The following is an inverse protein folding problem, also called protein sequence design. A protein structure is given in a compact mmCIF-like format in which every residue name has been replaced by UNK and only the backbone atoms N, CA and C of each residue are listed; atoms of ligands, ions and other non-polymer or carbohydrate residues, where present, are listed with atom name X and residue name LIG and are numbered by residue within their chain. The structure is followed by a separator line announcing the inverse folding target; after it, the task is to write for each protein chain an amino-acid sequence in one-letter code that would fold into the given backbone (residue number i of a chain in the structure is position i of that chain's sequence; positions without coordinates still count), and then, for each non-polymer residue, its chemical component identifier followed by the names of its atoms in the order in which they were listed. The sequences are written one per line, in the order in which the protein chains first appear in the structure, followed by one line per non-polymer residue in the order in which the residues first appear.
data_IF_579241586125
#
_entry.id   IF_579241586125
#
_cell.length_a   1.000
_cell.length_b   1.000
_cell.length_c   1.000
_cell.angle_alpha   90.00
_cell.angle_beta   90.00
_cell.angle_gamma   90.00
#
_symmetry.space_group_name_H-M   'P 1'
#
loop_
_entity.id
_entity.type
_entity.pdbx_description
1 polymer ?
#
# COMPACT_ATOMS: atom_id res chain seq x y z
N UNK A 1 -1.22 44.32 -32.73
CA UNK A 1 -2.17 45.13 -32.92
C UNK A 1 -2.80 44.67 -31.36
N UNK A 2 -2.89 45.89 -30.02
CA UNK A 2 -3.74 45.53 -28.94
C UNK A 2 -4.87 46.06 -28.54
N UNK A 3 -5.09 44.88 -28.39
CA UNK A 3 -6.93 44.88 -28.32
C UNK A 3 -6.99 45.05 -26.89
N UNK A 4 -7.65 45.75 -26.69
CA UNK A 4 -8.33 46.32 -25.49
C UNK A 4 -8.99 45.59 -24.70
N UNK A 5 -8.29 45.38 -23.29
CA UNK A 5 -9.10 44.75 -22.52
C UNK A 5 -9.82 45.97 -21.59
N UNK A 6 -10.87 45.85 -21.21
CA UNK A 6 -11.41 46.78 -20.67
C UNK A 6 -11.37 46.57 -19.42
N UNK A 7 -10.96 47.41 -18.31
CA UNK A 7 -10.89 47.18 -16.64
C UNK A 7 -12.33 46.89 -16.21
N UNK A 8 -12.12 46.27 -15.98
CA UNK A 8 -13.40 45.14 -15.17
C UNK A 8 -13.59 45.59 -13.95
N UNK A 9 -14.27 46.33 -13.06
CA UNK A 9 -13.94 46.94 -11.59
C UNK A 9 -13.97 46.26 -10.27
N UNK A 10 -13.28 44.76 -10.47
CA UNK A 10 -13.09 44.02 -9.40
C UNK A 10 -12.28 42.80 -9.80
N UNK A 11 -11.37 42.89 -10.34
CA UNK A 11 -10.31 42.08 -10.29
C UNK A 11 -9.50 41.82 -9.31
N UNK A 12 -10.24 40.84 -8.46
CA UNK A 12 -10.22 40.62 -7.11
C UNK A 12 -9.24 39.34 -7.17
N UNK A 13 -8.38 39.21 -7.80
CA UNK A 13 -7.05 38.27 -7.58
C UNK A 13 -5.39 38.62 -7.92
N UNK A 14 -5.61 39.39 -6.93
CA UNK A 14 -4.30 39.46 -6.58
C UNK A 14 -3.63 40.44 -5.05
N UNK A 15 -5.16 40.15 -4.45
CA UNK A 15 -4.51 40.17 -3.01
C UNK A 15 -4.68 39.53 -1.86
N UNK A 16 -5.04 37.69 -2.52
CA UNK A 16 -5.41 36.80 -1.96
C UNK A 16 -4.12 36.12 -1.66
N UNK A 17 -3.22 36.23 -2.43
CA UNK A 17 -1.99 35.81 -2.77
C UNK A 17 -0.59 36.49 -1.95
N UNK A 18 -1.29 37.27 -1.34
CA UNK A 18 -0.62 37.96 0.19
C UNK A 18 -0.63 38.02 1.30
N UNK A 19 -1.94 37.39 1.75
CA UNK A 19 -2.06 36.64 3.22
C UNK A 19 -1.75 35.68 3.07
N UNK A 20 -0.35 35.21 3.29
CA UNK A 20 0.74 34.45 4.01
C UNK A 20 -0.02 35.05 5.43
N UNK A 21 -0.68 34.47 6.22
CA UNK A 21 -0.82 34.27 7.40
C UNK A 21 0.10 34.12 8.43
N UNK A 22 0.80 35.08 8.89
CA UNK A 22 1.70 35.30 9.97
C UNK A 22 1.71 34.27 11.08
N UNK A 23 1.51 32.84 10.79
CA UNK A 23 1.26 31.85 11.60
C UNK A 23 1.86 30.96 10.77
N UNK A 24 3.62 30.80 11.93
CA UNK A 24 4.37 29.82 11.34
C UNK A 24 3.57 28.57 11.74
N UNK A 25 3.39 27.63 11.02
CA UNK A 25 2.58 26.68 10.43
C UNK A 25 3.23 25.72 11.63
N UNK A 26 2.32 24.79 13.04
CA UNK A 26 2.72 24.60 13.83
C UNK A 26 3.76 23.32 13.47
N UNK A 27 5.04 22.93 14.31
CA UNK A 27 5.54 22.11 14.41
C UNK A 27 5.09 20.45 14.17
N UNK A 28 5.50 20.01 13.44
CA UNK A 28 4.88 18.44 13.13
C UNK A 28 5.50 17.88 14.06
N UNK A 29 4.38 16.98 15.09
CA UNK A 29 3.71 16.49 15.85
C UNK A 29 4.88 15.24 15.72
N UNK A 30 5.93 15.23 16.90
CA UNK A 30 6.86 13.53 16.99
C UNK A 30 5.93 12.67 16.85
N UNK A 31 6.24 11.48 15.79
CA UNK A 31 5.33 10.28 16.26
C UNK A 31 5.66 9.48 17.74
N UNK A 32 4.38 9.56 18.56
CA UNK A 32 4.15 8.73 19.82
C UNK A 32 5.28 7.13 19.80
N UNK A 33 5.66 7.05 20.93
CA UNK A 33 5.91 5.36 20.88
C UNK A 33 5.09 4.45 20.76
N UNK A 34 3.77 4.69 20.76
CA UNK A 34 2.92 3.49 20.62
C UNK A 34 2.31 3.98 18.96
N UNK A 35 2.42 4.73 18.33
CA UNK A 35 2.41 4.77 16.93
C UNK A 35 3.47 4.51 16.13
N UNK A 36 4.47 4.38 16.67
CA UNK A 36 5.82 3.64 16.20
C UNK A 36 5.59 2.17 16.39
N UNK A 37 5.34 1.70 17.73
CA UNK A 37 4.58 0.35 17.55
C UNK A 37 4.19 -0.26 16.78
N UNK A 38 2.98 0.23 16.80
CA UNK A 38 1.98 0.50 16.30
C UNK A 38 2.37 -0.10 14.46
N UNK A 39 3.02 0.67 14.00
CA UNK A 39 3.44 0.68 12.47
C UNK A 39 4.20 -0.36 12.50
N UNK A 40 5.22 -0.05 13.07
CA UNK A 40 6.46 -1.67 12.95
C UNK A 40 5.73 -2.96 12.96
N UNK A 41 5.01 -2.99 14.36
CA UNK A 41 3.61 -4.34 14.43
C UNK A 41 3.20 -5.06 12.72
N UNK A 42 2.29 -3.74 12.78
CA UNK A 42 1.86 -3.94 10.95
C UNK A 42 2.32 -4.59 9.77
N UNK A 43 3.76 -3.71 10.01
CA UNK A 43 4.63 -4.59 9.08
C UNK A 43 5.25 -5.64 9.02
N UNK A 44 5.24 -5.81 10.45
CA UNK A 44 6.14 -7.26 10.28
C UNK A 44 4.89 -8.68 10.54
N UNK A 45 3.89 -8.32 10.64
CA UNK A 45 3.00 -8.84 10.99
C UNK A 45 2.51 -9.44 9.30
N UNK A 46 2.38 -8.41 8.62
CA UNK A 46 2.41 -8.72 6.79
C UNK A 46 3.61 -8.85 6.27
N UNK A 47 4.61 -8.72 6.52
CA UNK A 47 5.86 -9.71 5.94
C UNK A 47 6.06 -11.06 6.92
N UNK A 48 6.09 -11.14 7.91
CA UNK A 48 6.12 -12.58 8.93
C UNK A 48 4.65 -13.66 8.32
N UNK A 49 3.43 -12.61 7.91
CA UNK A 49 2.57 -14.04 7.23
C UNK A 49 2.67 -14.13 5.98
N UNK A 50 3.45 -13.19 5.02
CA UNK A 50 3.89 -13.48 3.55
C UNK A 50 4.59 -14.52 3.41
N UNK A 51 5.70 -14.53 4.27
CA UNK A 51 7.48 -15.29 4.17
C UNK A 51 6.48 -16.54 5.09
N UNK A 52 5.42 -16.65 5.86
CA UNK A 52 5.14 -18.36 5.90
C UNK A 52 4.17 -18.78 5.18
N UNK A 53 3.36 -17.90 4.95
CA UNK A 53 2.83 -18.61 3.61
C UNK A 53 3.24 -19.33 2.44
N UNK A 54 4.56 -18.50 2.06
CA UNK A 54 5.54 -18.70 0.95
C UNK A 54 6.31 -20.19 1.49
N UNK A 55 7.12 -20.30 2.91
CA UNK A 55 7.53 -21.37 3.25
C UNK A 55 6.74 -22.57 3.17
N UNK A 56 5.33 -22.28 3.83
CA UNK A 56 4.55 -23.51 3.96
C UNK A 56 3.56 -23.91 2.26
N UNK A 57 3.10 -22.88 1.90
CA UNK A 57 2.54 -22.89 0.60
C UNK A 57 3.60 -23.17 -0.43
N UNK A 58 4.86 -23.15 -0.54
CA UNK A 58 5.93 -23.60 -1.76
C UNK A 58 5.38 -24.82 -1.98
N UNK A 59 5.96 -25.78 -1.41
CA UNK A 59 6.03 -27.34 -1.48
C UNK A 59 4.17 -27.69 -2.36
N UNK A 60 3.53 -27.60 -2.00
CA UNK A 60 2.26 -27.25 -2.53
C UNK A 60 2.50 -27.24 -3.96
N UNK A 61 2.94 -25.87 -4.53
CA UNK A 61 3.00 -25.43 -5.56
C UNK A 61 4.22 -25.96 -6.38
N UNK A 62 5.08 -27.08 -5.70
CA UNK A 62 5.91 -28.02 -6.56
C UNK A 62 4.89 -29.23 -6.97
N UNK A 63 4.72 -29.09 -8.51
CA UNK A 63 3.85 -29.99 -9.64
C UNK A 63 4.79 -31.35 -9.60
N UNK A 64 6.02 -30.78 -9.40
CA UNK A 64 7.31 -31.39 -10.16
C UNK A 64 7.93 -32.91 -9.26
N UNK A 65 7.89 -32.26 -7.91
CA UNK A 65 8.28 -33.22 -6.54
C UNK A 65 6.95 -34.20 -5.89
N UNK A 66 6.44 -35.06 -6.13
CA UNK A 66 5.81 -35.33 -5.10
C UNK A 66 6.62 -36.00 -4.21
N UNK A 67 6.73 -35.06 -3.16
CA UNK A 67 7.78 -35.65 -1.79
C UNK A 67 6.68 -36.72 -1.46
N UNK A 68 7.54 -37.50 -0.99
CA UNK A 68 7.16 -38.82 -0.20
C UNK A 68 6.07 -38.99 -0.31
N UNK A 69 4.64 -38.99 -0.82
CA UNK A 69 3.30 -39.56 -0.65
C UNK A 69 2.63 -40.21 -1.43
N UNK A 70 2.82 -41.25 -0.96
CA UNK A 70 1.97 -42.30 -1.33
C UNK A 70 1.30 -42.70 -2.55
N UNK A 71 0.95 -42.75 -3.34
CA UNK A 71 0.97 -42.81 -4.77
C UNK A 71 -0.70 -43.00 -4.48
N UNK A 72 -1.59 -42.56 -5.29
CA UNK A 72 -3.12 -42.42 -5.19
C UNK A 72 -3.19 -43.50 -6.24
N UNK A 73 -2.94 -44.67 -6.04
CA UNK A 73 -4.05 -45.58 -7.21
C UNK A 73 -5.41 -45.41 -6.56
N UNK A 74 -5.88 -44.86 -7.52
CA UNK A 74 -7.22 -45.33 -8.14
C UNK A 74 -7.49 -46.05 -9.57
N UNK A 75 -7.09 -47.10 -9.26
CA UNK A 75 -7.70 -48.56 -9.66
C UNK A 75 -9.13 -48.48 -10.06
N UNK A 76 -9.81 -47.74 -10.79
CA UNK A 76 -11.12 -47.53 -10.88
C UNK A 76 -11.45 -47.76 -12.44
N UNK A 77 -10.59 -48.59 -13.20
CA UNK A 77 -11.05 -48.79 -14.37
C UNK A 77 -10.43 -50.37 -14.93
N UNK A 78 -11.00 -51.33 -14.37
CA UNK A 78 -10.29 -52.75 -15.43
C UNK A 78 -11.64 -53.32 -14.96
N UNK A 79 -12.51 -52.64 -15.73
CA UNK A 79 -13.67 -53.40 -16.37
C UNK A 79 -13.14 -54.83 -17.52
N UNK A 80 -12.70 -56.14 -17.36
CA UNK A 80 -13.61 -57.28 -17.94
C UNK A 80 -12.92 -57.98 -17.06
#
# INVERSE_FOLDING_TARGET
MFRRREPVPFAFIAESDSFRSNVTPPPRPRASPAQIARRSLTGLLAVGSLAGALLLGAPALDAGNPGTTTTPVTEVARGR
#
